data_IF_325392207792
#
_entry.id   IF_325392207792
#
_cell.length_a   1.000
_cell.length_b   1.000
_cell.length_c   1.000
_cell.angle_alpha   90.00
_cell.angle_beta   90.00
_cell.angle_gamma   90.00
#
_symmetry.space_group_name_H-M   'P 1'
#
loop_
_entity.id
_entity.type
_entity.pdbx_description
1 polymer ?
#
# COMPACT_ATOMS: atom_id res chain seq x y z
N UNK A 1 -5.18 17.25 1.48
CA UNK A 1 -5.93 16.35 1.85
C UNK A 1 -4.94 15.12 1.39
N UNK A 2 -4.75 14.31 2.07
CA UNK A 2 -4.02 12.68 1.81
C UNK A 2 -4.62 12.17 0.72
N UNK A 3 -3.65 11.23 -0.36
CA UNK A 3 -4.52 10.27 -0.40
C UNK A 3 -3.34 8.88 -1.26
N UNK A 4 -3.97 8.15 -1.42
CA UNK A 4 -2.93 7.07 -1.48
C UNK A 4 -3.24 6.38 -2.78
N UNK A 5 -2.59 6.37 -3.88
CA UNK A 5 -2.88 5.60 -5.61
C UNK A 5 -2.40 4.35 -5.37
N UNK A 6 -2.90 3.09 -5.53
CA UNK A 6 -3.05 1.96 -5.81
C UNK A 6 -2.96 1.23 -7.15
N UNK A 7 -1.47 0.87 -7.15
CA UNK A 7 -1.57 0.47 -8.62
C UNK A 7 -1.60 -1.51 -8.70
N UNK A 8 -2.85 -1.29 -9.72
CA UNK A 8 -3.26 -2.99 -9.24
C UNK A 8 -2.45 -3.84 -10.04
N UNK A 9 -2.27 -4.51 -9.51
CA UNK A 9 -1.34 -5.76 -9.88
C UNK A 9 -1.68 -6.73 -11.36
N UNK A 10 -1.45 -6.98 -12.43
CA UNK A 10 -1.43 -7.49 -13.52
C UNK A 10 -0.40 -8.86 -13.84
N UNK A 11 -0.45 -9.76 -15.03
CA UNK A 11 0.29 -11.20 -14.95
C UNK A 11 1.46 -10.36 -15.28
N UNK A 12 2.15 -9.77 -15.73
CA UNK A 12 3.49 -9.39 -15.85
C UNK A 12 3.81 -9.24 -14.41
N UNK A 13 3.48 -8.20 -13.39
CA UNK A 13 3.81 -8.04 -11.92
C UNK A 13 4.14 -9.40 -11.24
N UNK A 14 2.96 -10.01 -11.13
CA UNK A 14 3.03 -10.78 -10.52
C UNK A 14 3.99 -12.05 -10.89
N UNK A 15 4.18 -12.14 -12.19
CA UNK A 15 5.22 -12.92 -12.76
C UNK A 15 6.50 -12.42 -11.87
N UNK A 16 6.45 -11.24 -11.66
CA UNK A 16 8.19 -10.54 -11.00
C UNK A 16 8.99 -10.05 -12.16
N UNK A 17 8.31 -9.73 -13.55
CA UNK A 17 8.93 -8.54 -14.01
C UNK A 17 9.01 -7.45 -13.81
N UNK A 18 10.80 -7.11 -13.95
CA UNK A 18 10.84 -6.02 -14.01
C UNK A 18 10.30 -4.97 -14.96
N UNK A 19 9.98 -3.24 -14.61
CA UNK A 19 9.89 -2.56 -15.56
C UNK A 19 10.92 -2.11 -16.65
N UNK A 20 10.29 -2.14 -17.60
CA UNK A 20 11.15 -1.71 -18.73
C UNK A 20 12.03 -0.37 -18.48
N UNK A 21 13.15 -0.45 -19.43
CA UNK A 21 13.54 1.25 -19.21
C UNK A 21 12.47 2.54 -19.25
N UNK A 22 11.47 2.35 -20.40
CA UNK A 22 10.89 3.50 -20.83
C UNK A 22 9.99 3.57 -19.81
N UNK A 23 9.50 2.79 -18.95
CA UNK A 23 8.13 2.87 -17.48
C UNK A 23 9.02 3.48 -17.14
N UNK A 24 10.50 3.54 -16.52
CA UNK A 24 11.10 3.45 -15.23
C UNK A 24 11.42 4.84 -15.05
N UNK A 25 11.59 5.40 -16.95
CA UNK A 25 12.04 6.88 -17.70
C UNK A 25 10.66 7.53 -17.33
N UNK A 26 9.80 7.05 -17.88
CA UNK A 26 8.59 7.85 -17.89
C UNK A 26 7.67 7.98 -16.02
N UNK A 27 7.73 6.80 -15.59
CA UNK A 27 7.19 7.92 -14.06
C UNK A 27 8.77 8.08 -13.47
N UNK A 28 9.65 8.16 -13.52
CA UNK A 28 10.32 8.90 -12.95
C UNK A 28 10.21 10.26 -12.82
N UNK A 29 10.14 10.75 -14.31
CA UNK A 29 9.50 12.27 -14.63
C UNK A 29 8.06 12.74 -14.32
N UNK A 30 7.16 11.52 -14.35
CA UNK A 30 6.36 11.94 -13.76
C UNK A 30 6.58 12.17 -12.45
N UNK A 31 7.00 10.77 -11.39
CA UNK A 31 7.09 11.47 -9.80
C UNK A 31 8.09 12.92 -9.95
N UNK A 32 9.19 13.14 -10.73
CA UNK A 32 9.18 14.56 -10.22
C UNK A 32 8.47 15.47 -10.63
N UNK A 33 7.49 15.68 -11.49
CA UNK A 33 6.79 16.80 -11.67
C UNK A 33 5.42 16.92 -10.65
N UNK A 34 5.26 15.51 -9.71
CA UNK A 34 4.29 16.06 -8.59
C UNK A 34 5.44 16.17 -7.68
N UNK A 35 6.70 16.04 -7.11
CA UNK A 35 7.55 16.33 -6.58
C UNK A 35 7.81 17.85 -6.53
N UNK A 36 8.06 18.39 -7.60
CA UNK A 36 7.88 20.12 -7.84
C UNK A 36 6.44 20.48 -7.43
N UNK A 37 5.43 20.07 -8.04
CA UNK A 37 4.23 20.94 -7.75
C UNK A 37 3.66 20.97 -5.99
N UNK A 38 4.92 19.92 -4.99
CA UNK A 38 4.65 19.73 -3.56
C UNK A 38 3.81 18.80 -3.41
N UNK A 39 3.71 17.64 -4.11
CA UNK A 39 2.24 16.80 -3.79
C UNK A 39 2.71 15.17 -3.42
N UNK A 40 4.12 14.97 -3.83
CA UNK A 40 4.52 13.71 -3.97
C UNK A 40 5.21 13.78 -2.59
N UNK A 41 4.66 12.79 -1.14
CA UNK A 41 4.52 12.69 -0.39
C UNK A 41 5.47 10.76 -0.11
N UNK A 42 5.71 10.07 -1.20
CA UNK A 42 6.40 8.81 -1.34
C UNK A 42 5.67 8.08 -1.97
N UNK A 43 6.41 6.78 -2.59
CA UNK A 43 5.85 5.64 -2.84
C UNK A 43 7.01 4.60 -3.32
N UNK A 44 6.79 3.50 -3.66
CA UNK A 44 7.45 2.26 -3.80
C UNK A 44 6.78 1.34 -4.48
N UNK A 45 7.42 0.34 -5.50
CA UNK A 45 6.78 -0.77 -5.95
C UNK A 45 6.95 -2.24 -5.07
N UNK A 46 5.95 -2.58 -5.34
CA UNK A 46 6.15 -4.24 -4.68
C UNK A 46 6.40 -5.37 -5.39
N UNK A 47 7.18 -6.20 -5.06
CA UNK A 47 7.30 -7.44 -5.48
C UNK A 47 5.93 -8.51 -6.09
N UNK A 48 6.58 -9.54 -6.27
CA UNK A 48 4.87 -10.39 -6.67
C UNK A 48 4.72 -10.58 -5.79
N UNK A 49 3.56 -11.59 -5.42
CA UNK A 49 2.84 -12.18 -4.18
C UNK A 49 3.52 -13.41 -3.79
N UNK A 50 3.95 -13.93 -4.55
CA UNK A 50 5.36 -15.30 -4.36
C UNK A 50 6.57 -14.70 -3.54
N UNK A 51 6.97 -13.48 -2.77
CA UNK A 51 7.47 -13.50 -2.00
C UNK A 51 6.78 -12.91 -0.72
N UNK A 52 5.78 -12.33 -0.79
CA UNK A 52 5.52 -12.33 0.28
C UNK A 52 3.99 -13.63 1.01
N UNK A 53 3.87 -13.16 2.13
CA UNK A 53 2.77 -13.79 3.18
C UNK A 53 1.54 -13.41 3.11
N UNK A 54 0.72 -14.20 3.45
CA UNK A 54 -1.03 -13.52 4.17
C UNK A 54 -0.95 -14.52 5.34
N UNK A 55 -1.47 -13.66 6.30
CA UNK A 55 -1.68 -13.84 7.59
C UNK A 55 -3.12 -13.53 8.04
N UNK A 56 -4.20 -14.63 7.67
CA UNK A 56 -5.54 -14.45 8.12
C UNK A 56 -5.69 -15.11 9.43
N UNK A 57 -6.36 -14.59 10.58
CA UNK A 57 -7.01 -14.42 11.81
C UNK A 57 -8.35 -15.22 11.69
N UNK A 58 -9.28 -15.94 12.17
CA UNK A 58 -9.69 -16.56 12.56
C UNK A 58 -9.93 -17.16 14.02
N UNK A 59 -10.97 -16.80 14.66
CA UNK A 59 -11.41 -17.51 15.88
C UNK A 59 -10.06 -16.99 17.09
N UNK A 60 -9.45 -15.72 16.72
CA UNK A 60 -8.70 -15.25 17.51
C UNK A 60 -6.89 -16.24 17.13
N UNK A 61 -6.87 -16.90 16.17
CA UNK A 61 -5.98 -18.05 15.94
C UNK A 61 -5.21 -17.76 14.04
N UNK A 62 -4.32 -16.77 14.42
CA UNK A 62 -3.50 -16.65 12.81
C UNK A 62 -3.58 -17.82 12.34
N UNK A 63 -3.45 -17.94 10.90
CA UNK A 63 -2.69 -18.96 10.04
C UNK A 63 -2.13 -18.46 8.83
N UNK A 64 -0.86 -19.05 8.96
CA UNK A 64 0.19 -17.94 7.85
C UNK A 64 0.16 -19.15 6.87
N UNK A 65 0.27 -18.05 5.48
CA UNK A 65 0.15 -19.29 4.05
C UNK A 65 1.65 -17.59 3.23
N UNK A 66 2.61 -18.63 2.85
CA UNK A 66 3.38 -18.38 1.48
C UNK A 66 2.49 -17.95 0.37
N UNK A 67 3.32 -16.79 -0.23
CA UNK A 67 2.58 -16.78 -1.27
C UNK A 67 2.68 -17.62 -2.49
N UNK A 68 2.45 -17.71 -4.01
CA UNK A 68 1.79 -16.80 -4.61
C UNK A 68 0.26 -17.11 -3.82
N UNK A 69 -0.49 -15.71 -3.70
CA UNK A 69 -2.02 -15.91 -3.61
C UNK A 69 -2.39 -15.90 -4.45
N UNK A 70 -3.95 -16.86 -4.50
CA UNK A 70 -4.63 -17.35 -5.72
C UNK A 70 -5.81 -15.79 -6.58
N UNK A 71 -6.08 -15.01 -6.18
CA UNK A 71 -6.73 -14.46 -6.13
C UNK A 71 -5.93 -12.78 -6.91
N UNK A 72 -4.84 -12.73 -7.87
CA UNK A 72 -4.14 -12.06 -8.55
C UNK A 72 -5.09 -10.58 -9.13
N UNK A 73 -6.37 -10.85 -9.17
CA UNK A 73 -7.01 -9.62 -9.36
C UNK A 73 -7.24 -8.47 -9.02
N UNK A 74 -7.09 -8.55 -7.37
CA UNK A 74 -7.13 -6.96 -6.37
C UNK A 74 -5.99 -7.00 -5.49
N UNK A 75 -4.49 -7.97 -5.87
CA UNK A 75 -3.33 -7.25 -6.01
C UNK A 75 -3.16 -6.12 -6.14
N UNK A 76 -1.77 -5.53 -5.60
CA UNK A 76 -1.11 -4.27 -5.53
C UNK A 76 -0.16 -4.39 -5.99
N UNK A 77 0.47 -3.79 -6.98
CA UNK A 77 1.88 -3.87 -7.80
C UNK A 77 2.87 -2.31 -6.91
N UNK A 78 2.35 -1.34 -6.65
CA UNK A 78 2.60 -0.11 -6.25
C UNK A 78 1.71 0.89 -5.62
N UNK A 79 2.40 1.77 -4.90
CA UNK A 79 1.35 2.67 -4.48
C UNK A 79 2.30 3.89 -4.58
N UNK A 80 1.94 5.34 -4.56
CA UNK A 80 1.78 6.16 -4.14
C UNK A 80 1.19 7.03 -3.38
N UNK A 81 2.40 7.86 -2.39
CA UNK A 81 1.39 9.07 -1.27
C UNK A 81 1.42 9.90 -2.36
N UNK A 82 0.04 11.01 -2.19
CA UNK A 82 0.27 12.55 -2.32
C UNK A 82 -0.78 13.98 -1.78
N UNK A 83 -0.43 14.76 -1.74
CA UNK A 83 -1.01 15.69 -1.08
C UNK A 83 -1.84 16.23 -2.27
N UNK A 84 -3.23 16.74 -2.15
CA UNK A 84 -4.04 17.42 -3.18
C UNK A 84 -5.06 18.36 -2.44
N UNK A 85 -5.03 19.60 -2.69
CA UNK A 85 -6.08 20.57 -2.16
C UNK A 85 -7.44 20.07 -2.43
N UNK A 86 -7.86 18.68 -3.57
CA UNK A 86 -9.20 18.60 -4.18
C UNK A 86 -8.50 17.23 -4.96
N UNK A 87 -9.91 16.45 -4.59
CA UNK A 87 -10.00 15.10 -5.47
C UNK A 87 -9.77 15.28 -7.17
N UNK A 88 -10.31 16.70 -7.76
CA UNK A 88 -10.50 17.24 -8.85
C UNK A 88 -9.09 17.13 -9.32
N UNK A 89 -8.41 17.84 -8.01
CA UNK A 89 -6.79 18.23 -8.29
C UNK A 89 -6.04 16.96 -9.12
N UNK A 90 -6.52 15.88 -8.24
CA UNK A 90 -5.53 14.83 -8.23
C UNK A 90 -5.76 13.69 -9.26
N UNK A 91 -7.48 13.91 -10.09
CA UNK A 91 -8.00 13.51 -10.94
C UNK A 91 -7.27 13.50 -12.43
N UNK A 92 -7.16 15.13 -12.08
CA UNK A 92 -6.29 15.91 -13.61
C UNK A 92 -5.16 15.45 -14.13
N UNK A 93 -4.23 15.50 -12.34
CA UNK A 93 -2.90 14.72 -12.44
C UNK A 93 -2.68 13.21 -12.77
N UNK A 94 -3.91 12.59 -12.30
CA UNK A 94 -3.96 10.98 -13.01
C UNK A 94 -4.13 11.13 -14.45
N UNK A 95 -4.50 11.77 -14.85
CA UNK A 95 -4.63 11.67 -16.42
C UNK A 95 -3.72 11.63 -17.14
N UNK A 96 -2.78 12.36 -16.92
CA UNK A 96 -1.29 12.16 -17.00
C UNK A 96 -0.25 10.71 -16.72
N UNK A 97 -0.99 9.84 -16.09
CA UNK A 97 -0.44 8.54 -15.53
C UNK A 97 0.08 7.95 -17.04
N UNK A 98 1.85 7.59 -16.66
CA UNK A 98 2.29 7.39 -17.94
C UNK A 98 1.78 6.06 -18.63
N UNK A 99 1.13 5.77 -20.21
CA UNK A 99 1.00 5.14 -21.23
C UNK A 99 1.96 4.15 -21.05
N UNK A 100 3.19 3.84 -20.88
CA UNK A 100 4.28 2.79 -20.79
C UNK A 100 3.77 2.07 -19.72
N UNK A 101 2.96 2.60 -18.15
CA UNK A 101 2.55 1.58 -17.64
C UNK A 101 1.54 0.85 -17.99
N UNK A 102 1.69 -0.61 -17.93
CA UNK A 102 0.84 -1.80 -18.77
C UNK A 102 0.32 -1.58 -20.50
N UNK A 103 1.36 -0.72 -20.90
CA UNK A 103 1.27 0.05 -22.63
C UNK A 103 -0.73 0.30 -22.12
N UNK A 104 -0.84 1.25 -21.42
CA UNK A 104 -1.75 1.78 -21.14
C UNK A 104 -3.22 1.75 -21.09
N UNK A 105 -2.66 0.20 -20.16
CA UNK A 105 -3.87 -0.61 -19.53
C UNK A 105 -3.69 -0.47 -18.26
N UNK A 106 -3.19 0.23 -17.39
CA UNK A 106 -3.42 -0.04 -15.80
C UNK A 106 -4.38 0.63 -15.42
N UNK A 107 -4.90 0.12 -14.28
CA UNK A 107 -5.60 -0.03 -13.43
C UNK A 107 -5.32 0.65 -11.76
N UNK A 108 -5.69 2.20 -11.17
CA UNK A 108 -5.42 2.75 -10.30
C UNK A 108 -6.55 3.07 -9.60
N UNK A 109 -6.87 2.62 -7.99
CA UNK A 109 -7.61 3.13 -6.76
C UNK A 109 -6.56 3.49 -5.86
N UNK A 110 -7.84 4.95 -5.76
CA UNK A 110 -7.28 5.88 -4.78
C UNK A 110 -8.14 5.66 -3.66
N UNK A 111 -7.29 6.08 -2.61
CA UNK A 111 -8.01 6.08 -0.88
C UNK A 111 -7.59 7.18 -0.47
N UNK A 112 -8.46 7.82 -0.38
CA UNK A 112 -8.25 8.90 0.91
C UNK A 112 -7.78 8.52 2.47
N UNK A 113 -6.56 9.02 2.80
CA UNK A 113 -6.12 9.18 3.93
C UNK A 113 -6.59 9.39 5.12
N UNK A 114 -5.83 9.41 6.48
CA UNK A 114 -6.63 9.94 7.40
C UNK A 114 -7.17 9.84 8.38
N UNK A 115 -6.93 8.34 8.62
CA UNK A 115 -7.34 7.34 10.14
C UNK A 115 -6.84 8.33 11.10
N UNK A 116 -7.14 8.47 12.92
CA UNK A 116 -6.42 9.02 13.49
C UNK A 116 -5.44 7.70 13.51
N UNK A 117 -4.13 8.05 13.94
CA UNK A 117 -3.02 7.40 14.83
C UNK A 117 -2.18 7.17 13.43
N UNK A 118 -2.42 7.58 12.29
CA UNK A 118 -1.43 7.62 11.07
C UNK A 118 0.36 8.51 11.69
N UNK A 119 0.98 7.15 11.61
CA UNK A 119 2.71 7.52 11.36
C UNK A 119 3.18 8.30 10.04
N UNK A 120 2.76 9.23 10.18
CA UNK A 120 3.12 10.56 8.80
C UNK A 120 4.65 9.63 8.51
N UNK A 121 5.00 9.04 6.88
CA UNK A 121 5.90 8.85 6.79
C UNK A 121 7.49 9.52 6.46
N UNK A 122 8.35 9.00 6.53
CA UNK A 122 10.10 9.44 6.62
C UNK A 122 10.13 9.48 5.07
N UNK A 123 9.15 8.78 4.30
CA UNK A 123 9.83 8.29 2.75
C UNK A 123 10.14 9.05 1.77
N UNK A 124 9.59 10.63 1.64
CA UNK A 124 9.93 11.23 0.71
C UNK A 124 10.77 12.08 0.33
N UNK A 125 11.79 12.31 1.36
CA UNK A 125 13.42 13.09 1.38
C UNK A 125 14.36 12.89 2.37
N UNK A 126 14.80 11.95 2.35
CA UNK A 126 16.09 11.37 3.41
C UNK A 126 15.69 10.66 4.42
N UNK A 127 14.82 9.33 3.96
CA UNK A 127 14.38 7.99 4.52
C UNK A 127 16.40 7.55 4.93
N UNK A 128 16.35 7.51 6.20
CA UNK A 128 17.95 7.17 6.57
C UNK A 128 18.09 5.75 5.66
N UNK A 129 19.37 5.56 5.09
CA UNK A 129 19.66 4.60 4.39
C UNK A 129 19.23 2.89 4.82
N UNK A 130 19.03 2.16 4.01
CA UNK A 130 18.58 0.79 4.69
C UNK A 130 19.60 0.29 5.30
N UNK A 131 19.55 -0.41 6.64
CA UNK A 131 20.98 -1.01 7.18
C UNK A 131 20.94 -2.59 6.35
N UNK A 132 22.46 -2.79 6.48
CA UNK A 132 22.52 -3.83 6.20
C UNK A 132 21.99 -5.13 6.29
N UNK A 133 21.47 -5.74 5.06
CA UNK A 133 20.78 -7.40 5.73
C UNK A 133 19.25 -6.83 5.65
N UNK A 134 18.84 -5.67 5.45
CA UNK A 134 17.64 -5.24 5.81
C UNK A 134 16.87 -4.94 4.21
N UNK A 135 15.93 -5.85 4.40
CA UNK A 135 14.29 -5.10 3.56
C UNK A 135 13.44 -4.48 4.04
N UNK A 136 12.78 -3.45 2.94
CA UNK A 136 11.31 -2.94 3.43
C UNK A 136 10.52 -4.38 3.30
N UNK A 137 9.05 -3.85 3.79
CA UNK A 137 8.21 -4.65 4.04
C UNK A 137 6.92 -3.99 4.09
N UNK A 138 6.09 -4.07 3.43
CA UNK A 138 4.91 -3.60 3.56
C UNK A 138 3.81 -4.68 4.05
N UNK A 139 2.99 -4.20 5.11
CA UNK A 139 2.07 -4.93 5.83
C UNK A 139 0.53 -4.27 5.48
N UNK A 140 -0.29 -5.12 4.60
CA UNK A 140 -1.12 -4.27 4.07
C UNK A 140 -2.62 -4.75 4.92
N UNK A 141 -3.57 -4.49 5.53
CA UNK A 141 -4.58 -4.81 6.60
C UNK A 141 -5.83 -4.83 5.12
N UNK A 142 -6.63 -5.50 4.86
CA UNK A 142 -7.72 -5.68 4.41
C UNK A 142 -8.43 -5.20 5.50
N UNK A 143 -9.59 -4.99 4.30
CA UNK A 143 -11.04 -4.08 4.96
C UNK A 143 -11.94 -5.11 4.96
N UNK A 144 -12.92 -4.95 6.09
CA UNK A 144 -13.97 -5.64 6.37
C UNK A 144 -15.36 -4.61 6.74
N UNK A 145 -16.63 -5.77 6.41
CA UNK A 145 -17.43 -4.62 6.95
C UNK A 145 -17.69 -3.54 7.70
N UNK A 146 -16.98 -3.52 9.09
CA UNK A 146 -16.70 -2.50 9.93
C UNK A 146 -15.99 -1.26 9.53
N UNK A 147 -14.87 -1.57 8.78
CA UNK A 147 -14.06 -0.39 8.33
C UNK A 147 -14.65 0.19 7.16
N UNK A 148 -15.03 -0.45 6.15
CA UNK A 148 -16.01 -0.31 5.37
C UNK A 148 -17.41 0.29 5.45
N UNK A 149 -17.83 0.54 6.86
CA UNK A 149 -18.79 0.85 7.42
C UNK A 149 -18.34 2.45 8.02
N UNK A 150 -16.65 2.63 7.90
CA UNK A 150 -16.54 4.01 8.46
C UNK A 150 -16.30 3.96 10.29
N UNK A 151 -16.73 2.39 10.76
CA UNK A 151 -16.44 2.42 12.33
C UNK A 151 -14.94 2.47 12.76
N UNK A 152 -15.10 3.27 13.26
CA UNK A 152 -13.00 3.68 14.15
C UNK A 152 -13.00 2.67 15.55
N UNK A 153 -11.84 2.08 15.16
CA UNK A 153 -11.87 1.23 16.94
C UNK A 153 -12.04 3.03 17.60
N UNK A 154 -12.08 1.83 19.52
CA UNK A 154 -12.55 2.21 20.58
C UNK A 154 -10.86 2.75 21.10
N UNK A 155 -11.42 4.12 21.61
CA UNK A 155 -9.38 4.50 22.32
C UNK A 155 -9.08 3.54 23.04
N UNK A 156 -8.75 2.74 23.19
CA UNK A 156 -8.14 2.01 24.16
C UNK A 156 -7.65 1.43 22.84
N UNK A 157 -8.12 0.65 22.00
CA UNK A 157 -7.26 0.20 20.95
C UNK A 157 -6.48 1.14 20.02
N UNK A 158 -7.14 1.90 19.78
CA UNK A 158 -6.12 3.36 19.05
C UNK A 158 -4.99 3.70 20.17
N UNK A 159 -5.15 3.57 21.62
CA UNK A 159 -4.10 4.20 22.25
C UNK A 159 -2.71 2.71 22.03
N UNK A 160 -3.26 1.54 22.07
CA UNK A 160 -2.64 0.44 21.95
C UNK A 160 -1.68 0.23 20.67
N UNK A 161 -2.65 0.50 19.53
CA UNK A 161 -1.96 1.00 18.06
C UNK A 161 -0.80 2.15 18.17
N UNK A 162 -1.34 2.96 18.78
CA UNK A 162 -0.24 4.05 19.15
C UNK A 162 0.97 4.19 19.40
N UNK A 163 0.78 3.34 20.65
CA UNK A 163 1.88 3.00 21.81
C UNK A 163 2.88 1.89 20.86
N UNK A 164 2.53 1.02 20.14
CA UNK A 164 3.39 -0.13 19.21
C UNK A 164 3.33 0.69 18.32
N UNK A 165 2.76 1.41 17.62
CA UNK A 165 3.94 2.54 16.23
C UNK A 165 4.49 3.50 16.87
N UNK A 166 4.57 4.16 17.99
CA UNK A 166 5.48 4.46 18.73
C UNK A 166 6.86 3.73 18.79
N UNK A 167 7.04 2.80 19.35
CA UNK A 167 7.88 1.90 19.74
C UNK A 167 8.53 1.36 18.87
N UNK A 168 7.68 1.17 17.80
CA UNK A 168 8.51 0.33 16.48
C UNK A 168 9.29 1.66 15.65
N UNK A 169 8.69 3.04 15.42
CA UNK A 169 9.42 4.17 15.06
C UNK A 169 10.46 4.27 15.89
N UNK A 170 10.77 4.72 17.53
CA UNK A 170 11.82 4.47 17.86
C UNK A 170 12.71 3.49 17.86
N UNK A 171 12.42 2.41 17.60
CA UNK A 171 13.10 1.94 17.28
C UNK A 171 14.20 1.22 15.71
N UNK A 172 13.62 2.31 14.88
CA UNK A 172 13.44 2.02 13.57
C UNK A 172 13.49 1.13 12.75
N UNK A 173 12.49 0.64 13.54
CA UNK A 173 10.96 -0.41 12.51
C UNK A 173 10.57 -0.18 11.69
N UNK A 174 9.53 0.80 12.25
CA UNK A 174 8.32 1.42 11.27
C UNK A 174 8.73 2.73 10.80
N UNK A 175 8.74 2.74 9.57
CA UNK A 175 9.15 3.95 8.54
C UNK A 175 8.12 4.60 8.14
N UNK A 176 6.70 3.87 8.07
CA UNK A 176 5.59 4.93 8.05
C UNK A 176 4.30 3.89 8.01
N UNK A 177 3.50 4.77 8.70
CA UNK A 177 1.95 4.15 8.67
C UNK A 177 0.44 4.81 8.37
N UNK A 178 -0.63 4.16 7.67
CA UNK A 178 -1.76 4.87 7.53
C UNK A 178 -2.82 4.27 7.53
N UNK A 179 -3.76 4.68 8.50
CA UNK A 179 -5.30 4.37 7.82
C UNK A 179 -5.77 5.01 6.79
N UNK A 180 -6.41 4.34 6.12
CA UNK A 180 -7.92 4.43 4.57
C UNK A 180 -9.14 4.74 5.01
N UNK A 181 -9.47 5.63 4.41
CA UNK A 181 -10.90 5.88 4.64
C UNK A 181 -11.92 4.79 4.22
N UNK A 182 -13.06 5.27 4.02
CA UNK A 182 -13.81 3.56 3.45
C UNK A 182 -14.14 3.92 1.62
N UNK A 183 -14.07 2.78 1.05
CA UNK A 183 -14.22 3.54 -0.15
C UNK A 183 -15.36 3.79 -0.83
N UNK A 184 -16.46 4.18 -0.16
CA UNK A 184 -17.07 5.59 -0.12
C UNK A 184 -16.96 6.38 -0.73
N UNK A 185 -15.77 7.06 -0.51
CA UNK A 185 -14.66 7.93 -0.56
C UNK A 185 -13.92 8.01 -1.98
N UNK A 186 -13.79 6.83 -2.48
CA UNK A 186 -12.21 6.56 -3.07
C UNK A 186 -13.03 6.45 -4.34
N UNK A 187 -12.40 6.59 -5.69
CA UNK A 187 -12.41 6.51 -6.68
C UNK A 187 -11.63 5.28 -7.41
N UNK A 188 -11.79 4.77 -8.67
CA UNK A 188 -10.89 3.52 -8.96
C UNK A 188 -10.87 5.05 -10.58
N UNK A 189 -9.36 4.56 -11.34
CA UNK A 189 -9.33 5.32 -12.63
C UNK A 189 -8.53 4.25 -13.52
N UNK A 190 -9.18 3.93 -14.44
CA UNK A 190 -9.06 2.19 -15.27
C UNK A 190 -8.55 2.79 -16.56
N UNK A 191 -7.70 3.00 -16.99
CA UNK A 191 -7.00 3.02 -18.46
C UNK A 191 -7.40 1.64 -19.54
N UNK A 192 -7.47 2.25 -20.45
CA UNK A 192 -7.72 1.29 -21.82
C UNK A 192 -6.94 2.20 -23.32
N UNK A 193 -6.24 1.36 -23.16
CA UNK A 193 -5.40 2.04 -24.54
C UNK A 193 -5.12 3.84 -24.39
N UNK A 194 -4.44 3.78 -23.10
CA UNK A 194 -4.47 5.34 -22.49
C UNK A 194 -5.58 6.13 -22.30
N UNK A 195 -6.79 5.73 -22.12
CA UNK A 195 -8.01 6.51 -22.40
C UNK A 195 -8.01 5.99 -20.70
N UNK A 196 -8.46 7.14 -19.89
CA UNK A 196 -9.10 7.23 -18.48
C UNK A 196 -10.59 6.88 -18.62
N UNK A 197 -10.81 6.07 -17.86
CA UNK A 197 -12.49 5.96 -17.22
C UNK A 197 -12.11 5.87 -15.89
N UNK A 198 -13.42 6.90 -15.14
CA UNK A 198 -13.76 6.43 -13.72
C UNK A 198 -15.10 5.90 -13.67
N UNK A 199 -14.20 5.18 -12.11
CA UNK A 199 -15.72 4.65 -11.78
C UNK A 199 -15.46 5.59 -9.62
N UNK A 200 -16.88 5.53 -9.38
CA UNK A 200 -16.56 6.16 -8.18
C UNK A 200 -17.14 4.72 -7.44
N UNK A 201 -16.47 4.77 -6.17
CA UNK A 201 -17.09 3.93 -4.84
C UNK A 201 -18.71 4.25 -4.62
N UNK A 202 -18.70 3.57 -3.21
CA UNK A 202 -18.15 2.13 -3.15
C UNK A 202 -17.84 0.72 -3.33
N UNK A 203 -16.80 0.18 -3.72
CA UNK A 203 -16.59 -0.87 -4.40
C UNK A 203 -17.57 -1.91 -3.28
N UNK A 204 -17.68 -3.27 -4.33
CA UNK A 204 -18.60 -4.32 -3.74
C UNK A 204 -17.90 -4.98 -3.09
N UNK A 205 -16.96 -5.17 -3.34
CA UNK A 205 -15.66 -6.66 -2.93
C UNK A 205 -15.28 -5.87 -1.38
N UNK A 206 -15.32 -5.55 -0.35
CA UNK A 206 -14.39 -5.54 0.67
C UNK A 206 -13.28 -6.16 0.73
N UNK A 207 -13.46 -7.04 1.18
CA UNK A 207 -12.07 -8.46 1.07
C UNK A 207 -11.12 -8.01 0.53
N UNK A 208 -11.37 -7.21 -0.66
CA UNK A 208 -10.62 -6.82 -1.85
C UNK A 208 -9.46 -5.42 -1.40
N UNK A 209 -10.65 -5.21 -0.81
CA UNK A 209 -9.98 -3.61 -0.32
C UNK A 209 -9.18 -3.51 0.88
N UNK A 210 -8.23 -2.31 1.07
CA UNK A 210 -7.69 -2.45 2.35
C UNK A 210 -8.05 -0.97 3.28
N UNK A 211 -7.82 -0.98 4.40
CA UNK A 211 -8.33 -0.58 5.44
C UNK A 211 -7.23 0.20 6.01
N UNK A 212 -6.05 0.17 6.17
CA UNK A 212 -4.87 0.58 6.03
C UNK A 212 -3.36 -0.54 5.68
N UNK A 213 -2.38 0.46 6.18
CA UNK A 213 -1.15 -0.18 5.88
C UNK A 213 0.17 0.17 6.89
N UNK A 214 1.09 -0.35 6.83
CA UNK A 214 2.34 0.10 7.57
C UNK A 214 3.63 -0.17 6.70
N UNK A 215 4.96 0.41 6.44
CA UNK A 215 6.15 0.12 5.64
C UNK A 215 7.08 0.06 7.29
N UNK A 216 7.50 -1.23 6.83
CA UNK A 216 8.45 -1.52 7.72
C UNK A 216 10.12 -1.71 7.50
N UNK A 217 11.20 -1.86 8.27
CA UNK A 217 12.33 -2.80 7.40
C UNK A 217 12.25 -4.17 8.95
N UNK A 218 12.73 -4.79 7.93
CA UNK A 218 13.51 -6.41 8.88
C UNK A 218 13.84 -7.02 7.83
N UNK A 219 14.86 -8.10 8.59
CA UNK A 219 16.05 -9.23 8.16
C UNK A 219 15.06 -9.92 7.17
N UNK A 220 13.79 -10.25 7.12
CA UNK A 220 13.48 -11.41 6.49
C UNK A 220 11.99 -11.43 6.10
N UNK A 221 11.18 -12.13 5.67
CA UNK A 221 9.66 -12.33 5.65
C UNK A 221 9.50 -13.13 6.90
N UNK A 222 10.12 -13.85 7.41
CA UNK A 222 9.65 -14.07 8.94
C UNK A 222 9.79 -12.96 9.73
N UNK A 223 10.45 -12.32 9.51
CA UNK A 223 10.75 -11.66 10.83
C UNK A 223 9.73 -10.44 10.15
N UNK A 224 9.17 -10.02 9.09
CA UNK A 224 8.17 -8.83 8.94
C UNK A 224 6.80 -10.03 9.55
N UNK A 225 6.79 -11.08 9.47
CA UNK A 225 5.37 -11.97 9.77
C UNK A 225 5.64 -11.98 11.36
N UNK A 226 6.57 -12.02 11.94
CA UNK A 226 6.64 -11.74 13.80
C UNK A 226 6.06 -10.54 13.92
N UNK A 227 6.27 -9.71 13.47
CA UNK A 227 5.80 -7.82 13.82
C UNK A 227 4.38 -8.18 13.28
N UNK A 228 3.97 -8.87 12.51
CA UNK A 228 2.61 -8.13 11.92
C UNK A 228 1.98 -9.14 12.82
N UNK A 229 2.56 -10.39 13.95
CA UNK A 229 1.63 -11.64 14.37
C UNK A 229 1.55 -10.19 15.87
N UNK A 230 2.59 -9.93 15.99
CA UNK A 230 2.64 -9.26 16.96
C UNK A 230 1.86 -7.49 17.63
N UNK A 231 1.56 -7.31 15.96
CA UNK A 231 0.70 -5.79 16.03
C UNK A 231 -0.72 -5.98 16.70
N UNK A 232 -1.34 -4.93 17.28
CA UNK A 232 -2.62 -4.79 18.28
C UNK A 232 -3.44 -4.63 17.01
N UNK A 233 -3.66 -5.31 15.67
CA UNK A 233 -4.68 -4.63 15.11
C UNK A 233 -6.20 -4.87 15.29
N UNK A 234 -6.72 -3.66 14.58
CA UNK A 234 -8.33 -3.91 15.81
C UNK A 234 -9.18 -4.26 15.27
N UNK A 235 -9.25 -5.56 15.76
CA UNK A 235 -10.46 -6.73 15.44
C UNK A 235 -10.94 -7.20 16.77
N UNK A 236 -11.96 -7.62 16.54
CA UNK A 236 -12.64 -8.73 17.76
C UNK A 236 -11.83 -10.39 17.21
N UNK A 237 -11.90 -10.67 17.85
CA UNK A 237 -11.35 -12.30 18.25
C UNK A 237 -12.47 -13.29 16.87
N UNK A 238 -13.96 -12.78 17.15
CA UNK A 238 -15.00 -12.89 16.43
C UNK A 238 -14.90 -13.05 15.07
N UNK A 239 -13.84 -12.00 14.65
CA UNK A 239 -14.34 -11.17 13.24
C UNK A 239 -12.92 -12.06 12.23
N UNK A 240 -13.04 -12.41 11.10
CA UNK A 240 -12.14 -12.37 9.99
C UNK A 240 -11.50 -11.75 9.78
N UNK A 241 -10.22 -11.58 9.41
CA UNK A 241 -9.63 -10.01 9.26
C UNK A 241 -7.84 -10.98 8.57
N UNK A 242 -7.41 -9.95 7.25
CA UNK A 242 -6.54 -11.00 6.56
C UNK A 242 -5.56 -9.64 6.51
N UNK A 243 -4.16 -9.84 6.76
CA UNK A 243 -2.75 -9.30 6.73
C UNK A 243 -2.15 -9.16 5.51
N UNK A 244 -1.59 -8.47 4.46
CA UNK A 244 -0.93 -9.61 3.95
C UNK A 244 0.38 -8.59 3.54
N UNK A 245 1.72 -9.60 3.60
CA UNK A 245 2.83 -9.26 3.72
C UNK A 245 3.49 -8.99 2.21
N UNK A 246 4.01 -7.81 1.64
CA UNK A 246 4.98 -7.52 0.47
C UNK A 246 6.03 -6.97 0.75
N UNK A 247 7.02 -7.51 -0.03
CA UNK A 247 8.35 -7.04 -0.35
C UNK A 247 8.67 -5.74 -1.45
N UNK A 248 9.00 -4.69 -0.71
CA UNK A 248 9.28 -3.75 -1.98
C UNK A 248 10.36 -3.73 -2.32
N UNK A 249 10.56 -3.11 -3.88
CA UNK A 249 11.72 -3.12 -4.76
C UNK A 249 12.65 -1.95 -4.02
N UNK A 250 13.81 -2.66 -3.70
CA UNK A 250 15.05 -1.65 -3.27
C UNK A 250 15.87 -1.50 -4.82
N UNK A 251 16.67 -0.89 -4.77
CA UNK A 251 17.64 0.46 -5.69
C UNK A 251 18.61 -1.02 -6.61
N UNK A 252 19.04 -2.03 -5.42
CA UNK A 252 19.74 -2.70 -6.39
C UNK A 252 19.11 -4.08 -6.88
N UNK A 253 17.79 -4.16 -6.60
CA UNK A 253 16.55 -5.07 -7.44
C UNK A 253 17.03 -4.25 -8.91
N UNK A 254 16.68 -3.39 -8.98
CA UNK A 254 17.29 -3.35 -10.72
C UNK A 254 18.36 -2.77 -11.23
N UNK A 255 19.32 -2.64 -10.23
CA UNK A 255 20.92 -3.13 -10.75
C UNK A 255 21.58 -4.56 -11.26
N UNK A 256 20.24 -5.54 -10.81
CA UNK A 256 20.81 -7.03 -11.12
C UNK A 256 19.78 -7.30 -12.37
N UNK A 257 19.63 -6.67 -12.95
CA UNK A 257 18.83 -6.72 -14.51
C UNK A 257 19.43 -6.38 -15.48
#
# INVERSE_FOLDING_TARGET
MQYMILRKADASTEAGELPGPALLAAMGAYNEELAKAGMLLGGEGLQASSKGALIRFSGGKPTVTDGPFTEAKELIAGFTMVEAASRQELMEWLQRWPKEDADGNTSLEVREGGCPGGVRGVAAKGAPALPEGFRRFMILLKANDRTEAGIVPDSEWLGRMAQHNDEAARAGVLLMGEGLKPSASAFRMKFTRGKPGVMDGPFAEAKELLAGFWVIQARSLQAAVDWALGYPFPFRETEEVEVEIRLLYEAADFAAA
#
